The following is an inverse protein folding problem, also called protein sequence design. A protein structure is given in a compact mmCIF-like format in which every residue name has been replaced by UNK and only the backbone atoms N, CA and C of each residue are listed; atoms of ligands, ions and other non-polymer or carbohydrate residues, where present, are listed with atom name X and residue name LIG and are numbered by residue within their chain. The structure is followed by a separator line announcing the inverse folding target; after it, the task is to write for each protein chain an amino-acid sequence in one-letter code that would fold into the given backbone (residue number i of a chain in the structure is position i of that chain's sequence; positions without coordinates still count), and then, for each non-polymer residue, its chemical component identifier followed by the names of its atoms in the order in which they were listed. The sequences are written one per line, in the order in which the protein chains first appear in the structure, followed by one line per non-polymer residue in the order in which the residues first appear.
data_IF_217382211745
#
_entry.id   IF_217382211745
#
_cell.length_a   1.000
_cell.length_b   1.000
_cell.length_c   1.000
_cell.angle_alpha   90.00
_cell.angle_beta   90.00
_cell.angle_gamma   90.00
#
_symmetry.space_group_name_H-M   'P 1'
#
loop_
_entity.id
_entity.type
_entity.pdbx_description
1 polymer ?
#
# COMPACT_ATOMS: atom_id res chain seq x y z
N UNK A 1 -12.01 23.79 6.82
CA UNK A 1 -11.44 23.31 5.69
C UNK A 1 -11.38 23.65 4.88
N UNK A 2 -10.34 25.06 3.86
CA UNK A 2 -10.72 25.42 2.70
C UNK A 2 -10.33 23.96 1.78
N UNK A 3 -11.28 23.96 1.04
CA UNK A 3 -11.64 23.30 -0.64
C UNK A 3 -12.05 23.79 -1.41
N UNK A 4 -11.37 23.01 -2.44
CA UNK A 4 -11.81 23.32 -3.90
C UNK A 4 -12.46 22.25 -4.96
N UNK A 5 -13.45 22.41 -5.91
CA UNK A 5 -14.44 21.49 -6.28
C UNK A 5 -13.47 21.50 -8.16
N UNK A 6 -13.59 20.31 -8.15
CA UNK A 6 -13.68 20.32 -9.89
C UNK A 6 -14.27 18.97 -10.34
N UNK A 7 -15.91 18.75 -10.77
CA UNK A 7 -16.95 17.88 -11.21
C UNK A 7 -16.69 16.92 -9.47
N UNK A 8 -16.46 15.78 -9.79
CA UNK A 8 -16.70 14.93 -8.64
C UNK A 8 -15.23 14.82 -7.60
N UNK A 9 -14.26 15.61 -8.06
CA UNK A 9 -13.11 15.77 -7.62
C UNK A 9 -13.07 16.69 -6.44
N UNK A 10 -12.51 17.19 -4.92
CA UNK A 10 -12.41 17.90 -4.08
C UNK A 10 -11.00 17.82 -3.67
N UNK A 11 -10.14 18.93 -3.58
CA UNK A 11 -8.93 19.35 -3.35
C UNK A 11 -8.85 19.78 -2.09
N UNK A 12 -8.48 19.23 -0.99
CA UNK A 12 -8.37 19.77 0.36
C UNK A 12 -7.19 20.50 0.92
N UNK A 13 -7.59 21.37 1.40
CA UNK A 13 -5.83 21.73 1.94
C UNK A 13 -6.30 22.04 3.49
N UNK A 14 -5.36 21.62 4.10
CA UNK A 14 -5.18 21.54 5.61
C UNK A 14 -3.72 22.01 6.29
N UNK A 15 -3.38 22.75 6.85
CA UNK A 15 -2.37 22.99 7.74
C UNK A 15 -1.66 22.37 8.83
N UNK A 16 -2.08 21.12 9.38
CA UNK A 16 -2.06 20.23 10.05
C UNK A 16 -1.10 18.94 9.31
N UNK A 17 -0.44 18.06 10.24
CA UNK A 17 0.43 16.55 9.64
C UNK A 17 -0.52 15.83 8.83
N UNK A 18 -0.80 15.18 7.66
CA UNK A 18 -1.50 14.31 6.60
C UNK A 18 -1.65 13.17 7.43
N UNK A 19 -0.37 12.76 8.31
CA UNK A 19 -0.55 11.55 8.85
C UNK A 19 -1.81 11.80 10.12
N UNK A 20 -1.77 12.63 10.61
CA UNK A 20 -3.12 12.85 11.95
C UNK A 20 -4.56 13.11 11.51
N UNK A 21 -5.14 13.10 9.98
CA UNK A 21 -6.00 13.36 9.46
C UNK A 21 -7.02 12.38 9.90
N UNK A 22 -7.03 11.45 10.99
CA UNK A 22 -8.15 10.38 11.23
C UNK A 22 -9.34 10.72 10.78
N UNK A 23 -9.56 10.09 10.16
CA UNK A 23 -11.14 9.48 9.70
C UNK A 23 -11.65 10.85 8.80
N UNK A 24 -10.48 11.83 8.04
CA UNK A 24 -10.92 12.80 6.98
C UNK A 24 -12.13 12.28 5.88
N UNK A 25 -12.08 11.22 5.16
CA UNK A 25 -13.75 10.69 4.59
C UNK A 25 -14.68 10.40 5.58
N UNK A 26 -14.90 10.34 6.74
CA UNK A 26 -15.64 10.43 6.90
C UNK A 26 -15.98 11.58 8.30
N UNK A 27 -15.22 12.20 7.85
CA UNK A 27 -15.20 13.67 8.51
C UNK A 27 -15.86 14.63 7.04
N UNK A 28 -15.51 14.28 6.27
CA UNK A 28 -15.93 15.02 4.98
C UNK A 28 -17.44 14.50 4.55
N UNK A 29 -17.48 13.16 4.81
CA UNK A 29 -19.00 12.86 4.39
C UNK A 29 -20.24 13.66 5.74
N UNK A 30 -19.66 13.22 7.00
CA UNK A 30 -20.60 14.28 7.95
C UNK A 30 -20.83 15.57 7.36
N UNK A 31 -20.28 16.70 7.02
CA UNK A 31 -19.70 18.07 7.32
C UNK A 31 -20.31 18.07 5.72
N UNK A 32 -20.23 17.68 4.65
CA UNK A 32 -21.08 18.00 3.46
C UNK A 32 -21.81 17.29 2.79
N UNK A 33 -22.04 16.07 3.49
CA UNK A 33 -23.41 15.27 3.23
C UNK A 33 -22.87 14.55 1.19
N UNK A 34 -21.56 14.51 1.04
CA UNK A 34 -20.74 13.69 -0.33
C UNK A 34 -19.87 12.64 0.34
N UNK A 35 -20.87 11.39 -0.06
CA UNK A 35 -19.88 10.22 -0.30
C UNK A 35 -18.26 10.40 -1.15
N UNK A 36 -17.53 9.64 0.30
CA UNK A 36 -15.95 9.96 -0.38
C UNK A 36 -15.91 8.33 -1.58
N UNK A 37 -15.59 8.37 -2.24
CA UNK A 37 -15.13 7.09 -3.09
C UNK A 37 -13.81 6.70 -2.75
N UNK A 38 -12.76 7.98 -2.62
CA UNK A 38 -11.24 7.39 -2.28
C UNK A 38 -10.72 8.65 -1.77
N UNK A 39 -9.75 8.02 -1.22
CA UNK A 39 -8.74 9.48 -0.82
C UNK A 39 -7.00 9.32 -1.50
N UNK A 40 -6.89 10.35 -1.83
CA UNK A 40 -5.10 10.47 -2.38
C UNK A 40 -4.46 11.43 -1.92
N UNK A 41 -3.81 10.92 -0.49
CA UNK A 41 -2.87 12.15 0.03
C UNK A 41 -1.56 12.57 -1.32
N UNK A 42 -1.15 13.62 -1.02
CA UNK A 42 -0.17 14.40 -1.74
C UNK A 42 0.89 14.63 -0.53
N UNK A 43 1.71 14.44 -0.13
CA UNK A 43 2.30 14.29 0.24
C UNK A 43 4.24 14.48 0.17
N UNK A 44 5.12 15.64 1.27
CA UNK A 44 6.24 15.89 0.78
C UNK A 44 6.74 14.50 1.08
N UNK A 45 8.01 13.63 0.91
CA UNK A 45 8.91 12.76 1.41
C UNK A 45 10.12 13.43 1.02
N UNK A 46 10.48 13.07 2.17
CA UNK A 46 12.32 13.67 2.11
C UNK A 46 12.59 12.07 2.96
N UNK A 47 13.37 11.56 1.33
CA UNK A 47 13.69 9.62 2.26
C UNK A 47 14.83 10.37 2.74
N UNK A 48 15.15 9.27 3.82
CA UNK A 48 16.04 9.10 4.76
C UNK A 48 17.76 8.68 3.63
N UNK A 49 17.12 8.31 2.71
CA UNK A 49 18.02 7.27 1.67
C UNK A 49 19.08 8.68 0.97
N UNK A 50 20.11 8.36 0.42
CA UNK A 50 20.96 9.41 -0.22
C UNK A 50 20.33 9.39 -1.62
N UNK A 51 19.30 8.49 -1.68
CA UNK A 51 19.13 9.12 -3.20
C UNK A 51 17.71 9.34 -3.27
N UNK A 52 16.97 10.49 -3.88
CA UNK A 52 15.72 11.22 -3.42
C UNK A 52 14.44 10.34 -4.30
N UNK A 53 13.53 10.05 -3.87
CA UNK A 53 12.44 9.28 -4.94
C UNK A 53 11.00 9.53 -4.54
N UNK A 54 10.54 9.26 -5.80
CA UNK A 54 9.17 9.54 -6.06
C UNK A 54 8.13 8.58 -5.94
N UNK A 55 7.17 8.57 -4.60
CA UNK A 55 6.65 7.09 -3.96
C UNK A 55 5.43 7.28 -4.22
N UNK A 56 4.34 5.57 -3.92
CA UNK A 56 2.83 5.68 -4.10
C UNK A 56 3.15 4.29 -3.55
N UNK A 57 2.51 5.12 -1.65
CA UNK A 57 2.25 3.51 -0.85
C UNK A 57 0.74 3.46 -0.27
N UNK A 58 0.34 2.32 0.10
CA UNK A 58 -0.76 1.87 0.85
C UNK A 58 -0.53 2.32 2.24
N UNK A 59 -1.58 3.06 3.24
CA UNK A 59 -1.34 3.28 4.71
C UNK A 59 -1.51 2.12 5.84
N UNK A 60 -1.30 2.55 6.61
CA UNK A 60 -1.55 1.37 7.92
C UNK A 60 -0.17 0.99 8.52
N UNK A 61 -0.81 0.85 9.83
CA UNK A 61 0.34 0.36 10.99
C UNK A 61 -0.23 -1.16 11.53
N UNK A 62 -0.26 -2.08 10.49
CA UNK A 62 -0.65 -3.04 10.74
C UNK A 62 0.03 -4.54 12.08
N UNK A 63 1.37 -3.84 12.13
CA UNK A 63 2.26 -4.38 12.96
C UNK A 63 2.24 -3.89 14.22
N UNK A 64 1.82 -3.06 14.43
CA UNK A 64 1.41 -2.47 16.28
C UNK A 64 0.12 -3.26 16.82
N UNK A 65 0.40 -3.41 18.03
CA UNK A 65 -0.52 -3.82 19.04
C UNK A 65 -1.49 -3.06 19.40
N UNK A 66 -2.33 -3.36 19.68
CA UNK A 66 -3.84 -2.18 19.94
C UNK A 66 -3.26 -1.49 21.07
N UNK A 67 -2.47 -1.77 22.05
CA UNK A 67 -1.79 -0.77 23.15
C UNK A 67 -0.62 0.09 23.10
N UNK A 68 -0.03 -0.41 21.65
CA UNK A 68 1.07 0.62 21.29
C UNK A 68 0.75 1.87 20.48
N UNK A 69 1.59 2.93 20.76
CA UNK A 69 1.21 4.33 20.10
C UNK A 69 2.09 4.57 18.94
N UNK A 70 1.33 4.55 17.88
CA UNK A 70 1.89 4.73 16.44
C UNK A 70 2.86 6.54 16.17
N UNK A 71 4.00 7.04 16.26
CA UNK A 71 4.48 8.27 15.80
C UNK A 71 4.00 8.87 14.97
N UNK A 72 3.69 8.15 14.00
CA UNK A 72 2.89 8.99 12.63
C UNK A 72 1.56 8.36 12.05
N UNK A 73 0.73 8.49 13.31
CA UNK A 73 -0.19 8.45 13.27
C UNK A 73 -1.26 7.34 12.74
N UNK A 74 -2.45 7.45 12.42
CA UNK A 74 -2.92 6.32 12.48
C UNK A 74 -3.51 4.79 13.75
N UNK A 75 -4.45 4.16 13.75
CA UNK A 75 -4.71 3.40 14.55
C UNK A 75 -3.60 2.11 14.46
N UNK A 76 -3.35 1.74 15.70
CA UNK A 76 -2.27 0.04 15.97
C UNK A 76 -3.42 -1.07 15.26
N UNK A 77 -2.66 -1.98 14.35
CA UNK A 77 -3.45 -3.00 13.74
C UNK A 77 -4.19 -2.93 12.92
N UNK A 78 -4.36 -1.51 12.25
CA UNK A 78 -5.30 -1.42 10.99
C UNK A 78 -4.21 -0.97 9.78
N UNK A 79 -5.30 -1.00 8.45
CA UNK A 79 -4.97 -0.19 7.16
C UNK A 79 -5.79 -0.13 6.97
N UNK A 80 -5.82 0.96 6.10
CA UNK A 80 -6.69 1.55 5.37
C UNK A 80 -7.12 0.35 3.53
N UNK A 81 -8.67 0.28 3.19
CA UNK A 81 -8.23 -0.18 2.16
C UNK A 81 -7.41 0.39 0.83
N UNK A 82 -6.58 -0.63 0.25
CA UNK A 82 -5.75 0.31 -0.73
C UNK A 82 -6.23 0.73 -1.68
N UNK A 83 -5.91 1.51 -1.98
CA UNK A 83 -6.17 2.07 -3.79
C UNK A 83 -5.81 1.28 -4.75
N UNK A 84 -7.25 0.92 -5.49
CA UNK A 84 -6.75 -0.09 -7.27
C UNK A 84 -5.61 1.15 -7.58
N UNK A 85 -5.29 2.02 -7.58
CA UNK A 85 -5.01 2.82 -8.59
C UNK A 85 -3.14 2.86 -8.42
N UNK A 86 -2.81 2.28 -6.82
CA UNK A 86 -1.19 2.89 -6.53
C UNK A 86 -0.59 1.86 -7.86
N UNK A 87 -0.46 1.08 -8.01
CA UNK A 87 0.59 0.14 -9.53
C UNK A 87 0.49 1.04 -10.71
N UNK A 88 -1.46 1.48 -11.21
CA UNK A 88 -1.15 2.00 -12.55
C UNK A 88 -0.54 3.59 -12.38
N UNK A 89 -0.51 4.06 -11.36
CA UNK A 89 0.21 5.44 -11.02
C UNK A 89 1.06 5.49 -11.14
N UNK A 90 2.04 4.00 -10.41
CA UNK A 90 3.58 4.44 -10.05
C UNK A 90 4.16 4.26 -11.67
N UNK A 91 3.05 3.57 -12.14
CA UNK A 91 3.72 3.18 -13.87
C UNK A 91 3.57 4.66 -14.14
N UNK A 92 2.61 5.55 -14.60
CA UNK A 92 2.10 7.00 -15.07
C UNK A 92 3.35 7.94 -14.21
N UNK A 93 3.40 7.59 -12.72
CA UNK A 93 4.62 8.40 -12.66
C UNK A 93 5.98 8.28 -13.20
N UNK A 94 6.10 6.97 -13.22
CA UNK A 94 7.62 6.75 -14.18
C UNK A 94 7.58 7.19 -15.36
N UNK A 95 6.54 6.82 -16.02
CA UNK A 95 6.57 7.53 -17.44
C UNK A 95 6.40 9.62 -17.31
N UNK A 96 6.10 9.91 -16.44
CA UNK A 96 5.83 11.16 -15.90
C UNK A 96 7.58 12.09 -15.73
N UNK A 97 8.06 11.41 -14.79
CA UNK A 97 9.05 11.36 -14.05
C UNK A 97 10.64 11.03 -15.68
N UNK A 98 10.12 10.29 -16.66
CA UNK A 98 11.16 9.99 -17.29
C UNK A 98 11.12 11.77 -18.65
N UNK A 99 9.75 12.04 -18.79
CA UNK A 99 9.38 13.05 -19.92
C UNK A 99 9.61 14.43 -19.31
N UNK A 100 10.17 14.28 -17.94
CA UNK A 100 10.97 15.70 -17.30
C UNK A 100 11.99 15.21 -17.06
N UNK A 101 12.68 14.33 -17.59
CA UNK A 101 14.03 14.38 -17.38
C UNK A 101 14.73 14.23 -15.66
N UNK A 102 13.87 13.53 -14.86
CA UNK A 102 14.64 13.41 -13.39
C UNK A 102 14.84 12.15 -13.58
N UNK A 103 14.89 10.99 -14.18
CA UNK A 103 15.58 9.69 -13.55
C UNK A 103 17.08 10.02 -14.62
N UNK A 104 18.10 9.43 -14.09
CA UNK A 104 18.35 8.77 -12.97
C UNK A 104 18.14 9.13 -11.61
N UNK A 105 18.40 10.40 -11.86
CA UNK A 105 18.15 10.80 -10.15
C UNK A 105 17.47 10.77 -9.31
N UNK A 106 15.99 10.60 -9.84
CA UNK A 106 14.79 10.45 -8.59
C UNK A 106 14.95 8.90 -9.03
N UNK A 107 14.29 8.45 -7.78
CA UNK A 107 13.90 7.09 -8.19
C UNK A 107 12.10 6.64 -7.72
N UNK A 108 11.93 6.02 -8.99
CA UNK A 108 10.08 5.72 -8.76
C UNK A 108 9.57 4.32 -8.24
N UNK A 109 9.46 3.96 -6.88
CA UNK A 109 9.17 3.17 -6.47
C UNK A 109 7.99 3.45 -5.62
N UNK A 110 7.79 1.97 -4.45
CA UNK A 110 6.40 2.08 -3.99
C UNK A 110 7.71 2.04 -2.57
N UNK A 111 6.56 2.29 -1.53
CA UNK A 111 7.12 1.96 -0.38
C UNK A 111 6.09 1.04 0.25
N UNK A 112 6.55 0.82 1.68
CA UNK A 112 5.60 -0.22 2.61
C UNK A 112 4.78 0.44 3.05
N UNK A 113 3.37 -0.65 3.58
CA UNK A 113 2.39 0.11 4.01
C UNK A 113 2.99 0.73 5.45
N UNK A 114 2.58 2.16 6.19
CA UNK A 114 2.97 2.52 6.84
C UNK A 114 2.41 3.56 7.38
N UNK A 115 2.58 3.95 8.57
CA UNK A 115 1.64 5.33 9.57
C UNK A 115 0.58 5.64 8.92
N UNK A 116 -0.20 6.63 9.28
CA UNK A 116 -1.50 6.93 9.45
C UNK A 116 -1.86 7.77 8.26
N UNK A 117 -3.00 8.43 7.72
CA UNK A 117 -3.97 8.47 8.66
C UNK A 117 -5.49 6.77 9.11
N UNK A 118 -5.85 6.90 9.78
CA UNK A 118 -7.19 6.09 9.70
C UNK A 118 -7.85 6.59 8.77
N UNK A 119 -8.17 5.76 7.93
CA UNK A 119 -9.27 5.89 6.85
C UNK A 119 -10.23 4.92 6.63
N UNK A 120 -11.67 5.26 6.05
CA UNK A 120 -12.07 3.75 5.15
C UNK A 120 -12.40 3.44 4.23
N UNK A 121 -12.60 4.81 3.17
CA UNK A 121 -12.35 4.65 1.56
C UNK A 121 -10.60 4.07 0.86
N UNK A 122 -10.94 3.54 0.13
CA UNK A 122 -9.90 3.22 -0.72
C UNK A 122 -8.79 4.71 -0.75
N UNK A 123 -7.38 3.86 -0.12
CA UNK A 123 -6.41 5.36 0.21
C UNK A 123 -5.18 4.87 -0.61
N UNK A 124 -4.33 6.12 -0.57
CA UNK A 124 -3.24 5.76 -0.94
C UNK A 124 -2.61 7.31 -0.97
N UNK A 125 -0.77 7.12 -0.24
CA UNK A 125 -0.01 8.37 -0.95
C UNK A 125 0.49 8.53 -1.91
N UNK A 126 0.79 9.34 -2.49
CA UNK A 126 1.62 9.85 -3.23
C UNK A 126 2.55 11.21 -2.82
N UNK A 127 3.85 10.79 -2.89
CA UNK A 127 4.70 11.20 -2.24
C UNK A 127 6.27 11.52 -3.15
N UNK A 128 5.66 13.26 -3.28
CA UNK A 128 6.66 13.91 -4.70
C UNK A 128 6.99 15.28 -4.02
N UNK A 129 8.40 15.59 -4.29
CA UNK A 129 9.19 17.14 -4.10
C UNK A 129 9.05 17.91 -5.19
N UNK A 130 8.25 17.40 -6.30
CA UNK A 130 7.94 18.55 -7.68
C UNK A 130 6.64 18.62 -7.72
N UNK A 131 6.20 19.83 -7.50
CA UNK A 131 4.64 20.20 -7.58
C UNK A 131 4.35 20.24 -9.03
N UNK A 132 5.07 20.09 -10.03
CA UNK A 132 4.64 19.96 -11.34
C UNK A 132 4.18 18.49 -11.77
N UNK A 133 5.30 17.83 -11.20
CA UNK A 133 4.51 16.11 -11.32
C UNK A 133 3.03 15.99 -10.48
N UNK A 134 3.13 16.38 -9.33
CA UNK A 134 1.52 16.44 -8.54
C UNK A 134 0.09 16.62 -9.72
N UNK A 135 0.33 18.02 -9.94
CA UNK A 135 -0.83 18.36 -11.03
C UNK A 135 -1.09 17.37 -12.28
N UNK A 136 0.29 16.79 -13.03
CA UNK A 136 0.25 15.97 -13.89
C UNK A 136 -0.06 14.99 -13.45
N UNK A 137 0.13 14.05 -12.66
CA UNK A 137 -0.33 12.90 -12.26
C UNK A 137 -1.57 13.16 -11.93
N UNK A 138 -2.30 13.77 -11.39
CA UNK A 138 -3.25 13.97 -11.02
C UNK A 138 -4.45 13.81 -11.65
N UNK A 139 -3.67 15.21 -12.57
CA UNK A 139 -4.61 15.60 -13.88
C UNK A 139 -5.00 14.17 -14.78
N UNK A 140 -4.04 13.65 -14.83
CA UNK A 140 -3.71 12.23 -16.29
C UNK A 140 -4.64 10.96 -15.07
N UNK A 141 -4.08 10.95 -13.78
CA UNK A 141 -4.34 9.89 -13.42
C UNK A 141 -6.16 9.89 -13.32
N UNK A 142 -6.42 10.49 -12.68
CA UNK A 142 -8.17 10.92 -12.56
C UNK A 142 -8.85 10.98 -14.07
N UNK A 143 -7.96 11.33 -15.05
CA UNK A 143 -8.75 11.74 -16.85
C UNK A 143 -9.31 12.98 -16.41
N UNK A 144 -9.05 13.73 -15.88
CA UNK A 144 -9.63 15.22 -15.41
C UNK A 144 -9.45 16.57 -17.40
N UNK A 145 -8.55 15.80 -17.48
CA UNK A 145 -8.60 16.58 -19.20
C UNK A 145 -9.24 15.62 -20.28
N UNK A 146 -10.65 15.11 -19.86
CA UNK A 146 -11.29 14.43 -20.73
C UNK A 146 -10.61 13.05 -21.21
N UNK A 147 -9.44 12.04 -20.81
CA UNK A 147 -9.02 11.23 -21.30
C UNK A 147 -9.64 10.14 -20.24
N UNK A 148 -9.08 8.91 -20.12
CA UNK A 148 -10.00 7.70 -19.46
C UNK A 148 -8.95 8.10 -18.27
N UNK A 149 -9.53 7.29 -17.02
CA UNK A 149 -8.82 7.27 -15.85
C UNK A 149 -7.98 6.30 -15.70
N UNK A 150 -6.96 6.43 -15.12
CA UNK A 150 -5.94 5.25 -14.88
C UNK A 150 -6.02 4.69 -13.93
N UNK A 151 -6.17 3.23 -14.22
CA UNK A 151 -6.42 2.61 -13.31
C UNK A 151 -7.84 1.95 -12.93
N UNK A 152 -8.57 1.99 -13.63
CA UNK A 152 -10.10 1.51 -13.76
C UNK A 152 -10.09 -0.19 -13.76
N UNK A 153 -9.74 -0.81 -12.98
CA UNK A 153 -9.72 -2.28 -12.58
C UNK A 153 -11.22 -3.07 -12.97
N UNK A 154 -12.25 -2.16 -12.97
CA UNK A 154 -13.32 -3.35 -13.40
C UNK A 154 -13.60 -3.87 -14.89
N UNK A 155 -12.29 -3.07 -16.22
CA UNK A 155 -12.11 -3.89 -17.39
C UNK A 155 -11.23 -4.21 -17.47
N UNK A 156 -10.07 -4.48 -16.20
CA UNK A 156 -8.56 -5.18 -16.65
C UNK A 156 -8.39 -6.55 -15.81
N UNK A 157 -7.78 -7.40 -17.02
CA UNK A 157 -7.07 -8.95 -16.40
C UNK A 157 -5.89 -8.13 -15.77
N UNK A 158 -5.17 -8.75 -14.66
CA UNK A 158 -3.48 -8.69 -14.58
C UNK A 158 -3.69 -8.63 -12.46
N UNK A 159 -2.30 -8.20 -11.79
CA UNK A 159 -1.53 -8.22 -11.38
C UNK A 159 -1.67 -6.86 -10.72
N UNK A 160 -2.72 -6.42 -9.50
CA UNK A 160 -2.40 -5.25 -8.59
C UNK A 160 -1.93 -5.32 -7.38
N UNK A 161 -1.48 -4.03 -6.86
CA UNK A 161 -0.63 -3.82 -6.07
C UNK A 161 -1.94 -3.97 -4.59
N UNK A 162 -1.79 -4.42 -3.27
CA UNK A 162 -2.36 -4.20 -2.80
C UNK A 162 -1.88 -3.57 -1.21
N UNK A 163 -1.20 -4.31 -0.17
CA UNK A 163 -0.35 -3.92 1.19
C UNK A 163 0.60 -4.71 0.67
N UNK A 164 1.98 -3.19 0.89
CA UNK A 164 3.81 -4.25 1.33
C UNK A 164 3.88 -4.14 2.48
N UNK A 165 4.08 -5.70 2.72
CA UNK A 165 4.31 -5.44 4.38
C UNK A 165 6.24 -6.04 4.41
N UNK A 166 6.88 -4.52 5.40
CA UNK A 166 7.65 -4.71 4.99
C UNK A 166 8.60 -5.66 6.27
N UNK A 167 9.83 -5.73 6.94
CA UNK A 167 10.15 -6.71 7.94
C UNK A 167 10.58 -5.92 8.92
N UNK A 168 10.19 -4.84 9.18
CA UNK A 168 9.87 -3.98 10.79
C UNK A 168 8.55 -3.99 10.46
N UNK A 169 7.42 -4.43 9.37
CA UNK A 169 6.12 -4.68 9.62
C UNK A 169 5.74 -6.23 10.27
N UNK A 170 7.02 -6.87 10.28
CA UNK A 170 6.56 -8.49 10.55
C UNK A 170 7.70 -9.22 11.56
N UNK A 171 7.46 -8.50 12.29
CA UNK A 171 8.05 -8.69 14.08
C UNK A 171 7.99 -10.08 14.03
N UNK A 172 8.67 -11.39 14.56
CA UNK A 172 8.70 -12.43 14.87
C UNK A 172 9.81 -12.72 15.89
N UNK A 173 9.30 -13.25 16.99
CA UNK A 173 9.97 -13.83 18.06
C UNK A 173 10.70 -14.65 17.60
N UNK A 174 11.90 -15.09 17.97
CA UNK A 174 13.11 -16.52 17.78
C UNK A 174 12.33 -17.51 18.68
N UNK A 175 12.02 -18.50 18.21
CA UNK A 175 11.16 -19.36 19.04
C UNK A 175 12.33 -20.38 19.81
N UNK A 176 13.81 -19.71 19.32
CA UNK A 176 14.79 -20.71 20.25
C UNK A 176 15.24 -21.72 19.68
N UNK A 177 15.30 -22.84 21.06
CA UNK A 177 15.88 -24.52 20.83
C UNK A 177 14.46 -24.87 20.32
N UNK A 178 13.27 -24.52 20.50
CA UNK A 178 11.86 -25.48 19.61
C UNK A 178 12.14 -25.66 18.07
N UNK A 179 13.37 -24.57 17.76
CA UNK A 179 13.12 -24.77 16.37
C UNK A 179 13.66 -26.71 15.85
N UNK A 180 14.24 -27.35 16.77
CA UNK A 180 14.26 -28.49 15.79
C UNK A 180 13.45 -29.45 15.89
N UNK A 181 12.38 -29.11 16.96
CA UNK A 181 11.02 -30.02 16.99
C UNK A 181 9.89 -29.54 15.80
N UNK A 182 9.91 -28.66 14.43
CA UNK A 182 9.00 -28.23 13.65
C UNK A 182 7.79 -27.66 14.52
N UNK A 183 7.57 -27.16 15.66
CA UNK A 183 7.03 -26.41 16.36
C UNK A 183 6.54 -24.61 16.21
N UNK A 184 6.70 -24.86 14.81
CA UNK A 184 6.50 -23.22 14.16
C UNK A 184 5.34 -22.22 14.58
N UNK A 185 4.38 -23.04 15.49
CA UNK A 185 2.90 -22.78 14.88
C UNK A 185 2.76 -21.70 16.28
N UNK A 186 4.14 -21.79 17.38
CA UNK A 186 4.64 -21.21 18.69
C UNK A 186 5.13 -19.94 18.53
N UNK A 187 5.46 -18.85 17.23
CA UNK A 187 6.42 -18.02 16.46
C UNK A 187 5.41 -16.69 17.32
N UNK A 188 6.37 -16.28 18.03
CA UNK A 188 5.26 -14.61 18.63
C UNK A 188 5.59 -13.97 17.47
N UNK A 189 5.00 -12.27 18.30
CA UNK A 189 5.17 -11.30 17.90
C UNK A 189 3.61 -11.05 16.82
N UNK A 190 3.59 -9.77 16.21
CA UNK A 190 2.47 -9.39 15.22
C UNK A 190 2.56 -9.91 14.01
N UNK A 191 2.96 -10.57 13.50
CA UNK A 191 3.43 -11.27 12.16
C UNK A 191 2.02 -11.50 11.60
N UNK A 192 1.22 -11.91 12.10
CA UNK A 192 0.23 -12.95 11.75
C UNK A 192 -0.58 -11.91 11.59
N UNK A 193 -0.86 -10.98 12.16
CA UNK A 193 -1.84 -10.02 12.70
C UNK A 193 -1.13 -8.52 11.16
N UNK A 194 0.01 -8.58 11.25
CA UNK A 194 -0.04 -7.55 10.04
C UNK A 194 -0.37 -8.27 9.13
N UNK A 195 -0.05 -9.53 8.48
CA UNK A 195 -0.13 -10.45 7.18
C UNK A 195 -2.13 -10.08 7.13
N UNK A 196 -2.75 -10.65 8.23
CA UNK A 196 -4.36 -10.82 8.09
C UNK A 196 -4.91 -8.91 7.82
N UNK A 197 -4.83 -8.37 8.83
CA UNK A 197 -5.10 -7.00 8.66
C UNK A 197 -4.58 -6.35 6.86
N UNK A 198 -3.71 -6.76 6.19
CA UNK A 198 -3.06 -6.70 5.20
C UNK A 198 -4.03 -7.54 3.86
N UNK A 199 -4.19 -8.78 4.38
CA UNK A 199 -5.75 -9.16 3.73
C UNK A 199 -6.83 -9.09 3.94
N UNK A 200 -7.58 -8.59 4.49
CA UNK A 200 -8.54 -8.27 4.78
C UNK A 200 -9.33 -7.22 4.12
N UNK A 201 -8.09 -6.43 4.57
CA UNK A 201 -8.35 -4.66 3.62
C UNK A 201 -8.17 -4.82 2.47
N UNK A 202 -7.13 -5.73 1.67
CA UNK A 202 -7.16 -5.90 0.45
C UNK A 202 -8.12 -6.81 -0.45
N UNK A 203 -8.93 -7.57 0.73
CA UNK A 203 -9.98 -8.34 -0.07
C UNK A 203 -10.85 -7.42 -0.31
N UNK A 204 -11.35 -6.63 0.93
CA UNK A 204 -12.33 -5.23 1.06
C UNK A 204 -12.04 -4.28 -0.42
N UNK A 205 -11.02 -3.69 -0.78
CA UNK A 205 -10.86 -2.64 -1.77
C UNK A 205 -10.94 -3.33 -2.88
N UNK A 206 -11.23 -4.88 -3.18
CA UNK A 206 -10.94 -5.84 -4.17
C UNK A 206 -11.94 -6.75 -3.80
N UNK A 207 -13.34 -6.67 -4.03
CA UNK A 207 -14.47 -7.61 -3.65
C UNK A 207 -14.76 -8.89 -4.93
N UNK A 208 -14.38 -8.40 -6.00
CA UNK A 208 -14.41 -9.52 -6.93
C UNK A 208 -13.01 -10.03 -7.43
N UNK A 209 -12.28 -9.66 -6.37
CA UNK A 209 -10.59 -10.16 -6.87
C UNK A 209 -10.14 -11.26 -6.17
N UNK A 210 -9.25 -12.04 -6.88
CA UNK A 210 -8.13 -12.95 -5.82
C UNK A 210 -6.79 -12.37 -5.19
N UNK A 211 -6.74 -12.64 -4.01
CA UNK A 211 -6.21 -12.23 -3.15
C UNK A 211 -5.02 -13.09 -3.05
N UNK A 212 -3.55 -13.12 -3.48
CA UNK A 212 -2.45 -13.63 -3.68
C UNK A 212 -1.40 -12.96 -2.40
N UNK A 213 -0.45 -13.79 -1.44
CA UNK A 213 0.54 -13.26 -1.07
C UNK A 213 1.99 -13.44 -2.25
N UNK A 214 2.92 -12.30 -1.99
CA UNK A 214 3.60 -13.02 -2.74
C UNK A 214 4.85 -12.91 -2.01
N UNK A 215 5.99 -13.87 -1.71
CA UNK A 215 7.21 -13.59 -0.95
C UNK A 215 8.02 -13.50 -1.15
N UNK A 216 8.90 -12.36 -1.04
CA UNK A 216 10.51 -12.26 -1.59
C UNK A 216 11.45 -13.42 -0.85
N UNK A 217 11.58 -14.26 -2.34
CA UNK A 217 12.49 -15.18 -1.17
C UNK A 217 13.54 -15.44 -0.89
N UNK A 218 14.16 -14.21 -0.82
CA UNK A 218 15.50 -13.96 -0.89
C UNK A 218 15.99 -13.04 0.50
N UNK A 219 14.39 -12.66 0.90
CA UNK A 219 14.51 -11.81 2.34
C UNK A 219 14.06 -12.16 3.86
N UNK A 220 13.90 -13.97 3.68
CA UNK A 220 13.41 -14.55 5.03
C UNK A 220 14.46 -15.19 5.75
N UNK A 221 15.14 -15.93 6.61
CA UNK A 221 15.56 -16.78 6.80
C UNK A 221 14.64 -18.28 6.93
N UNK A 222 15.03 -19.30 6.93
CA UNK A 222 14.19 -20.80 6.64
C UNK A 222 12.94 -20.56 7.29
N UNK A 223 13.18 -20.65 8.86
CA UNK A 223 12.32 -20.87 9.47
C UNK A 223 11.31 -19.74 9.55
N UNK A 224 11.44 -18.41 9.34
CA UNK A 224 10.61 -16.94 9.42
C UNK A 224 9.61 -17.66 7.92
N UNK A 225 10.17 -18.06 6.66
CA UNK A 225 9.35 -18.15 5.58
C UNK A 225 8.42 -19.58 5.91
N UNK A 226 9.14 -20.38 6.76
CA UNK A 226 8.22 -21.68 6.87
C UNK A 226 7.14 -21.15 7.37
N UNK A 227 7.40 -20.14 8.72
CA UNK A 227 6.07 -19.76 9.56
C UNK A 227 5.30 -19.40 8.73
N UNK A 228 5.53 -18.25 8.04
CA UNK A 228 4.54 -17.62 6.72
C UNK A 228 4.04 -18.73 6.40
N UNK A 229 4.22 -19.49 5.44
CA UNK A 229 3.77 -20.31 4.37
C UNK A 229 2.90 -21.09 5.47
N UNK A 230 2.88 -21.62 6.73
CA UNK A 230 2.35 -22.33 6.96
C UNK A 230 0.98 -21.46 7.80
N UNK A 231 1.34 -20.32 7.73
CA UNK A 231 0.45 -19.12 8.51
C UNK A 231 -0.77 -19.07 6.96
N UNK A 232 -0.48 -18.80 6.06
CA UNK A 232 -0.68 -18.38 4.77
C UNK A 232 -1.84 -19.60 4.34
N UNK A 233 -1.67 -20.41 4.38
CA UNK A 233 -2.24 -21.84 4.08
C UNK A 233 -3.09 -22.51 5.19
N UNK A 234 -2.68 -22.13 6.18
CA UNK A 234 -4.27 -21.84 7.54
C UNK A 234 -5.11 -20.96 7.68
N UNK A 235 -4.73 -19.96 6.61
CA UNK A 235 -5.74 -18.70 6.17
C UNK A 235 -6.29 -18.97 4.84
N UNK A 236 -5.85 -20.00 4.50
CA UNK A 236 -6.19 -20.05 2.89
C UNK A 236 -5.78 -18.79 1.80
N UNK A 237 -5.06 -18.29 1.86
CA UNK A 237 -4.38 -17.40 1.20
C UNK A 237 -3.29 -17.90 0.33
N UNK A 238 -3.69 -17.54 -0.79
CA UNK A 238 -2.77 -18.26 -1.70
C UNK A 238 -1.58 -17.63 -2.13
N UNK A 239 -0.68 -18.41 -1.98
CA UNK A 239 0.22 -17.82 -2.69
C UNK A 239 1.14 -18.04 -4.29
N UNK A 240 1.66 -16.78 -4.65
CA UNK A 240 1.55 -16.04 -6.28
C UNK A 240 3.11 -16.31 -6.41
N UNK A 241 3.06 -16.97 -7.59
CA UNK A 241 4.69 -17.31 -8.42
C UNK A 241 5.18 -16.08 -8.75
N UNK A 242 6.46 -16.10 -8.61
CA UNK A 242 7.19 -15.48 -9.65
C UNK A 242 6.94 -15.49 -10.54
N UNK A 243 6.79 -14.55 -11.98
CA UNK A 243 7.30 -14.49 -13.38
C UNK A 243 6.12 -14.91 -13.96
N UNK A 244 4.80 -15.82 -13.54
CA UNK A 244 3.82 -16.16 -14.80
C UNK A 244 3.35 -15.12 -15.65
N UNK A 245 3.48 -14.94 -16.66
CA UNK A 245 3.00 -13.77 -17.96
C UNK A 245 1.91 -15.18 -18.48
N UNK A 246 1.25 -15.66 -17.79
CA UNK A 246 0.34 -16.94 -17.92
C UNK A 246 -1.35 -16.43 -17.18
N UNK A 247 -1.37 -15.21 -17.50
CA UNK A 247 -2.02 -14.38 -16.11
C UNK A 247 -3.11 -14.12 -17.41
N UNK A 248 -2.84 -14.23 -19.03
CA UNK A 248 -4.33 -13.01 -20.02
C UNK A 248 -5.36 -13.81 -19.96
N UNK A 249 -5.89 -15.17 -19.23
CA UNK A 249 -7.04 -15.05 -18.66
C UNK A 249 -7.54 -15.43 -17.54
N UNK A 250 -7.40 -15.28 -16.55
CA UNK A 250 -7.36 -15.43 -15.38
C UNK A 250 -7.86 -13.95 -14.19
N UNK A 251 -9.16 -14.11 -13.55
CA UNK A 251 -9.62 -13.66 -12.80
C UNK A 251 -8.66 -12.28 -12.38
N UNK A 252 -9.46 -11.24 -12.16
CA UNK A 252 -8.33 -10.20 -11.34
C UNK A 252 -7.54 -10.23 -10.16
N UNK A 253 -6.32 -10.46 -10.13
CA UNK A 253 -5.51 -10.62 -8.89
C UNK A 253 -4.60 -9.51 -8.07
N UNK A 254 -4.61 -9.69 -6.94
CA UNK A 254 -4.23 -8.56 -6.07
C UNK A 254 -3.32 -9.27 -5.06
N UNK A 255 -2.05 -8.45 -4.95
CA UNK A 255 -0.57 -9.25 -4.30
C UNK A 255 -0.54 -8.21 -2.88
N UNK A 256 -0.38 -9.01 -2.25
CA UNK A 256 -0.10 -8.92 -0.71
C UNK A 256 1.83 -9.23 -0.84
N UNK A 257 2.42 -8.16 -0.82
CA UNK A 257 3.76 -8.46 -1.15
C UNK A 257 4.47 -8.40 0.23
N UNK A 258 4.87 -9.22 1.10
CA UNK A 258 5.67 -9.30 2.17
C UNK A 258 7.17 -9.90 1.93
N UNK A 259 7.93 -9.21 2.80
CA UNK A 259 9.03 -8.66 2.19
C UNK A 259 10.24 -8.15 3.45
N UNK A 260 10.98 -8.59 3.72
CA UNK A 260 12.09 -7.93 5.07
C UNK A 260 12.97 -6.58 4.07
N UNK A 261 13.27 -6.45 2.60
CA UNK A 261 13.73 -5.30 2.11
C UNK A 261 12.56 -4.27 1.71
N UNK A 262 12.47 -3.26 2.10
CA UNK A 262 11.84 -2.44 1.35
C UNK A 262 12.57 -0.91 0.51
N UNK A 263 13.91 -1.93 -0.28
CA UNK A 263 14.51 -1.38 -1.28
C UNK A 263 13.59 -2.63 -2.56
N UNK A 264 13.48 -1.79 -3.64
CA UNK A 264 12.86 -2.99 -4.55
C UNK A 264 14.37 -3.02 -5.02
N UNK A 265 14.87 -3.98 -5.72
CA UNK A 265 16.42 -4.59 -6.14
C UNK A 265 17.06 -3.49 -7.35
N UNK A 266 18.28 -3.41 -6.88
CA UNK A 266 19.26 -2.77 -8.05
C UNK A 266 18.63 -3.44 -9.14
#
# INVERSE_FOLDING_TARGET
MPSFVNREVRLLKHDNSIVKEDHLDKRWEAATGEVVDEVIFLSKHTAISNRPALTVHPIGVPHLREDEVSPAGGKPGWAAPPNPQIGPWLRLLKTIAESYNLLPEFEVTLEATHHGPETNSPTMFVEIVVYMLWLKLVWEGLGLGGGVAVGDWSRKYGIWVGHLISGYSLPMEDPGQSKAQGDIKGVGGTWKQAIKVAFETTSAAFPRGEVLAHLDNKSFKSWQKNAIVSFLAEQNIKIGKPGAQDYLSIPIRYCIRVSKSTTVSN
#
